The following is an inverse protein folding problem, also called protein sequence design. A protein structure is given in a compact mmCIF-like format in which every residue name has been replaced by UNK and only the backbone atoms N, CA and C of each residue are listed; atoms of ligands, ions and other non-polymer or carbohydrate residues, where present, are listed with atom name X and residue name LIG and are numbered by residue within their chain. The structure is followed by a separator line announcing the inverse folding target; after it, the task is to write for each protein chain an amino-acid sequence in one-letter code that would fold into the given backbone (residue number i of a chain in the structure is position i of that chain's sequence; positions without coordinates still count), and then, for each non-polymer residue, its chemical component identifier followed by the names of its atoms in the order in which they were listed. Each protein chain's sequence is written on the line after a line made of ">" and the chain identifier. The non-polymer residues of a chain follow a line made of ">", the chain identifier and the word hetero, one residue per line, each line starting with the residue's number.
data_IF_548512045968
#
_entry.id   IF_548512045968
#
_cell.length_a   1.000
_cell.length_b   1.000
_cell.length_c   1.000
_cell.angle_alpha   90.00
_cell.angle_beta   90.00
_cell.angle_gamma   90.00
#
_symmetry.space_group_name_H-M   'P 1'
#
loop_
_entity.id
_entity.type
_entity.pdbx_description
1 polymer ?
#
# COMPACT_ATOMS: atom_id res chain seq x y z
N UNK A 1 3.94 17.03 -2.40
CA UNK A 1 3.82 16.27 -3.42
C UNK A 1 4.97 15.98 -4.17
N UNK A 2 5.34 14.70 -4.56
CA UNK A 2 7.04 13.77 -4.97
C UNK A 2 6.24 13.16 -6.78
N UNK A 3 7.25 13.98 -7.23
CA UNK A 3 7.39 13.68 -8.67
C UNK A 3 8.32 12.74 -9.22
N UNK A 4 7.76 11.48 -10.21
CA UNK A 4 8.92 11.12 -10.68
C UNK A 4 9.51 11.42 -12.00
N UNK A 5 10.78 11.48 -11.71
CA UNK A 5 12.20 11.90 -12.40
C UNK A 5 12.10 11.14 -13.70
N UNK A 6 11.80 11.50 -14.94
CA UNK A 6 11.84 10.76 -15.87
C UNK A 6 12.93 10.70 -17.14
N UNK A 7 13.70 9.49 -17.35
CA UNK A 7 14.61 9.55 -18.22
C UNK A 7 14.01 9.26 -19.45
N UNK A 8 14.65 9.35 -20.88
CA UNK A 8 13.89 9.00 -22.05
C UNK A 8 14.30 7.96 -22.62
N UNK A 9 13.35 6.73 -22.31
CA UNK A 9 13.83 5.18 -22.29
C UNK A 9 14.08 4.99 -23.66
N UNK A 10 13.29 5.98 -24.41
CA UNK A 10 13.89 5.28 -25.88
C UNK A 10 14.83 5.64 -26.46
N UNK A 11 15.82 6.97 -25.76
CA UNK A 11 16.85 7.00 -25.81
C UNK A 11 18.22 6.34 -25.00
N UNK A 12 17.50 5.79 -24.05
CA UNK A 12 18.78 5.44 -22.76
C UNK A 12 18.79 4.27 -22.51
N UNK A 13 17.83 3.77 -22.19
CA UNK A 13 17.19 2.28 -21.85
C UNK A 13 17.29 1.34 -22.70
N UNK A 14 17.06 1.36 -24.08
CA UNK A 14 17.32 0.55 -25.05
C UNK A 14 19.03 0.57 -25.28
N UNK A 15 19.36 1.30 -24.96
CA UNK A 15 21.22 0.85 -25.53
C UNK A 15 21.56 0.26 -24.22
N UNK A 16 21.09 0.43 -22.83
CA UNK A 16 21.36 -0.24 -21.45
C UNK A 16 21.08 -1.68 -21.55
N UNK A 17 19.81 -2.09 -22.06
CA UNK A 17 19.44 -3.54 -22.06
C UNK A 17 20.37 -4.16 -23.31
N UNK A 18 20.55 -3.67 -24.37
CA UNK A 18 21.28 -3.78 -25.26
C UNK A 18 22.85 -4.41 -24.36
N UNK A 19 23.15 -3.19 -23.78
CA UNK A 19 25.02 -3.10 -23.43
C UNK A 19 24.75 -4.71 -22.30
N UNK A 20 23.76 -4.75 -21.54
CA UNK A 20 23.76 -5.78 -20.47
C UNK A 20 23.19 -7.26 -21.32
N UNK A 21 22.98 -7.68 -22.12
CA UNK A 21 22.66 -8.94 -22.99
C UNK A 21 23.72 -9.14 -23.48
N UNK A 22 24.50 -7.46 -24.42
CA UNK A 22 25.99 -7.85 -24.98
C UNK A 22 27.54 -8.31 -24.08
N UNK A 23 27.22 -8.07 -22.78
CA UNK A 23 27.90 -8.55 -21.61
C UNK A 23 28.01 -10.32 -21.56
N UNK A 24 26.95 -10.72 -21.49
CA UNK A 24 26.95 -11.97 -21.59
C UNK A 24 27.35 -12.83 -22.98
N UNK A 25 26.90 -12.21 -24.17
CA UNK A 25 26.82 -13.09 -25.74
C UNK A 25 27.67 -12.49 -26.42
N UNK A 26 28.43 -11.75 -26.32
CA UNK A 26 29.28 -11.37 -26.56
C UNK A 26 28.94 -10.01 -27.86
N UNK A 27 28.13 -9.74 -27.66
CA UNK A 27 27.17 -8.97 -29.00
C UNK A 27 27.94 -7.46 -29.27
N UNK A 28 28.27 -7.37 -30.67
CA UNK A 28 28.72 -5.98 -31.22
C UNK A 28 28.02 -4.97 -31.39
N UNK A 29 27.98 -4.06 -30.77
CA UNK A 29 27.14 -2.62 -30.83
C UNK A 29 26.53 -1.73 -32.09
N UNK A 30 27.58 -2.51 -33.44
CA UNK A 30 27.30 -2.12 -34.63
C UNK A 30 26.73 -3.35 -35.48
N UNK A 31 27.20 -4.12 -34.94
CA UNK A 31 26.70 -5.31 -36.10
C UNK A 31 25.04 -5.87 -36.08
N UNK A 32 24.30 -5.86 -37.75
CA UNK A 32 23.04 -5.63 -37.85
C UNK A 32 22.72 -7.37 -37.27
N UNK A 33 23.76 -7.98 -37.60
CA UNK A 33 23.60 -9.76 -36.91
C UNK A 33 23.25 -10.04 -35.17
N UNK A 34 23.64 -9.23 -34.78
CA UNK A 34 23.74 -9.38 -33.13
C UNK A 34 22.58 -8.84 -32.97
N UNK A 35 21.92 -7.61 -33.35
CA UNK A 35 20.83 -6.63 -32.89
C UNK A 35 19.77 -7.88 -32.96
N UNK A 36 19.93 -8.23 -34.49
CA UNK A 36 18.85 -9.31 -35.10
C UNK A 36 18.68 -9.99 -33.79
N UNK A 37 20.04 -11.15 -33.58
CA UNK A 37 19.39 -12.09 -32.32
C UNK A 37 19.05 -11.36 -30.77
N UNK A 38 19.98 -10.25 -30.51
CA UNK A 38 19.35 -9.50 -29.26
C UNK A 38 17.60 -9.61 -29.38
N UNK A 39 17.20 -8.99 -30.54
CA UNK A 39 15.97 -8.84 -30.87
C UNK A 39 14.94 -9.94 -30.13
N UNK A 40 15.29 -11.26 -30.86
CA UNK A 40 14.98 -12.60 -30.89
C UNK A 40 14.97 -12.79 -29.15
N UNK A 41 16.53 -13.03 -28.76
CA UNK A 41 16.39 -13.49 -27.16
C UNK A 41 15.69 -12.75 -26.06
N UNK A 42 15.90 -11.35 -26.38
CA UNK A 42 14.71 -10.40 -25.52
C UNK A 42 13.53 -10.71 -25.79
N UNK A 43 12.97 -10.67 -26.88
CA UNK A 43 11.68 -11.13 -27.34
C UNK A 43 11.37 -12.34 -26.51
N UNK A 44 12.25 -13.31 -26.16
CA UNK A 44 11.60 -14.80 -25.79
C UNK A 44 11.93 -14.77 -24.19
N UNK A 45 12.86 -13.82 -24.01
CA UNK A 45 13.10 -13.41 -22.43
C UNK A 45 12.03 -12.75 -22.01
N UNK A 46 11.67 -12.02 -22.57
CA UNK A 46 10.24 -10.78 -22.21
C UNK A 46 9.14 -12.13 -22.06
N UNK A 47 8.76 -12.75 -23.12
CA UNK A 47 7.48 -13.78 -22.91
C UNK A 47 7.53 -14.63 -21.71
N UNK A 48 8.60 -15.11 -21.55
CA UNK A 48 8.74 -15.59 -20.41
C UNK A 48 8.61 -15.36 -19.01
N UNK A 49 8.96 -14.11 -18.95
CA UNK A 49 8.87 -13.44 -17.95
C UNK A 49 7.54 -13.01 -18.12
N UNK A 50 6.75 -12.59 -18.78
CA UNK A 50 4.68 -11.76 -18.81
C UNK A 50 4.48 -13.68 -18.23
N UNK A 51 5.02 -14.83 -18.55
CA UNK A 51 4.40 -15.95 -18.65
C UNK A 51 4.50 -15.99 -16.87
N UNK A 52 5.10 -15.74 -16.32
CA UNK A 52 5.57 -16.37 -14.81
C UNK A 52 5.04 -15.09 -13.57
N UNK A 53 3.79 -15.80 -13.49
CA UNK A 53 2.75 -14.50 -12.40
C UNK A 53 3.29 -15.10 -11.29
N UNK A 54 4.46 -15.42 -10.57
CA UNK A 54 5.06 -15.01 -9.39
C UNK A 54 5.95 -14.07 -9.71
N UNK A 55 6.73 -14.30 -10.28
CA UNK A 55 7.66 -13.06 -10.68
C UNK A 55 7.21 -11.57 -11.00
N UNK A 56 5.90 -11.66 -11.77
CA UNK A 56 5.02 -10.21 -11.88
C UNK A 56 4.65 -10.02 -10.75
N UNK A 57 3.90 -10.67 -9.88
CA UNK A 57 3.26 -10.11 -8.95
C UNK A 57 4.45 -9.78 -7.94
N UNK A 58 5.56 -10.59 -7.84
CA UNK A 58 6.62 -10.29 -6.85
C UNK A 58 6.88 -8.40 -7.52
N UNK A 59 7.41 -8.47 -8.39
CA UNK A 59 7.54 -7.14 -9.12
C UNK A 59 6.83 -5.95 -8.82
N UNK A 60 5.35 -6.49 -9.09
CA UNK A 60 4.37 -5.24 -8.67
C UNK A 60 4.08 -5.02 -7.49
N UNK A 61 4.66 -5.93 -6.36
CA UNK A 61 4.27 -5.79 -4.84
C UNK A 61 5.76 -5.08 -4.65
N UNK A 62 6.85 -4.91 -4.83
CA UNK A 62 7.99 -4.26 -5.03
C UNK A 62 7.78 -2.72 -4.82
N UNK A 63 7.08 -2.30 -6.28
CA UNK A 63 6.72 -1.17 -6.96
C UNK A 63 5.91 -0.66 -6.32
N UNK A 64 4.88 -1.72 -5.36
CA UNK A 64 3.86 -0.90 -4.63
C UNK A 64 4.18 -0.25 -3.36
N UNK A 65 5.58 -0.90 -2.67
CA UNK A 65 6.05 -0.41 -2.03
C UNK A 65 6.25 0.76 -2.03
N UNK A 66 7.23 1.43 -3.23
CA UNK A 66 7.13 2.18 -3.71
C UNK A 66 6.77 3.80 -4.11
N UNK A 67 5.66 3.24 -4.55
CA UNK A 67 4.12 4.09 -4.59
C UNK A 67 3.90 4.42 -3.05
N UNK A 68 3.70 3.35 -2.08
CA UNK A 68 3.36 4.11 -0.59
C UNK A 68 4.60 4.58 0.11
N UNK A 69 5.57 4.26 0.11
CA UNK A 69 6.85 4.92 0.92
C UNK A 69 6.66 6.87 -0.08
N UNK A 70 6.04 6.68 -1.26
CA UNK A 70 6.03 8.35 -1.66
C UNK A 70 4.81 8.63 -1.26
N UNK A 71 3.39 8.21 -1.32
CA UNK A 71 2.52 8.67 -0.64
C UNK A 71 1.94 8.96 0.16
N UNK A 72 2.83 7.89 1.33
CA UNK A 72 2.61 8.77 2.72
C UNK A 72 3.54 9.71 3.24
N UNK A 73 4.34 10.22 2.34
CA UNK A 73 5.53 11.31 2.54
C UNK A 73 6.25 11.93 3.09
N UNK A 74 6.74 10.81 3.77
CA UNK A 74 7.88 11.32 5.14
C UNK A 74 9.02 11.05 4.82
N UNK A 75 9.00 10.47 2.95
CA UNK A 75 10.76 10.58 2.10
C UNK A 75 10.86 12.09 1.54
N UNK A 76 11.64 12.64 1.17
CA UNK A 76 12.34 13.35 0.52
C UNK A 76 13.01 12.66 -0.69
N UNK A 77 13.48 11.56 -0.93
CA UNK A 77 13.76 10.98 -2.01
C UNK A 77 13.68 9.25 -1.65
N UNK A 78 12.93 8.85 -2.99
CA UNK A 78 13.35 7.33 -3.47
C UNK A 78 13.80 6.98 -4.11
N UNK A 79 14.39 5.38 -4.03
CA UNK A 79 15.58 5.69 -5.15
C UNK A 79 15.27 3.81 -5.16
N UNK A 80 15.05 3.07 -6.87
CA UNK A 80 15.45 2.03 -6.72
C UNK A 80 16.88 1.63 -6.84
N UNK A 81 17.55 0.40 -5.88
CA UNK A 81 18.64 0.63 -5.29
C UNK A 81 19.30 -0.81 -6.12
N UNK A 82 18.44 -1.55 -6.21
CA UNK A 82 18.76 -3.10 -7.07
C UNK A 82 18.92 -2.96 -8.59
N UNK A 83 18.75 -1.91 -9.27
CA UNK A 83 19.05 -1.54 -10.44
C UNK A 83 20.47 -0.56 -10.63
N UNK A 84 20.77 -0.62 -12.15
CA UNK A 84 22.23 -0.62 -12.89
C UNK A 84 23.33 -1.69 -12.67
N UNK A 85 24.71 -1.09 -13.49
CA UNK A 85 25.76 -1.91 -12.70
C UNK A 85 26.38 -1.77 -11.52
N UNK A 86 26.72 -2.77 -10.93
CA UNK A 86 27.29 -2.77 -9.55
C UNK A 86 28.54 -3.66 -9.69
N UNK A 87 29.72 -2.62 -9.39
CA UNK A 87 30.88 -3.28 -9.09
C UNK A 87 31.40 -3.46 -7.60
N UNK A 88 31.46 -4.70 -7.47
CA UNK A 88 32.68 -4.92 -5.58
C UNK A 88 33.89 -5.41 -5.88
N UNK A 89 34.50 -5.28 -4.97
CA UNK A 89 35.64 -6.25 -4.83
C UNK A 89 34.79 -7.88 -3.87
N UNK A 90 33.91 -7.43 -3.07
CA UNK A 90 32.77 -8.35 -2.27
C UNK A 90 32.34 -8.91 -3.58
N UNK A 91 32.28 -10.38 -4.04
CA UNK A 91 31.13 -11.14 -4.96
C UNK A 91 29.59 -11.45 -3.84
N UNK A 92 29.95 -11.39 -2.55
CA UNK A 92 28.47 -12.08 -1.43
C UNK A 92 28.24 -10.97 -1.37
N UNK A 93 27.96 -10.12 -1.59
CA UNK A 93 26.14 -8.94 -1.57
C UNK A 93 25.49 -8.67 -2.02
N UNK A 94 24.35 -8.66 -1.53
CA UNK A 94 23.26 -8.61 -2.21
C UNK A 94 22.45 -7.13 -2.00
N UNK A 95 22.21 -6.53 -2.82
CA UNK A 95 21.00 -4.65 -2.72
C UNK A 95 19.96 -5.09 -2.50
N UNK A 96 19.75 -4.27 -1.59
CA UNK A 96 18.00 -3.84 -0.54
C UNK A 96 17.10 -3.69 -2.50
N UNK A 97 16.02 -3.46 -2.59
CA UNK A 97 14.91 -2.84 -3.15
C UNK A 97 15.20 -1.73 -3.39
N UNK A 98 15.39 -1.10 -2.14
CA UNK A 98 14.86 0.46 -2.44
C UNK A 98 15.87 1.21 -1.54
N UNK A 99 16.14 1.78 -1.59
CA UNK A 99 17.24 3.47 -0.53
C UNK A 99 16.13 4.68 -0.77
N UNK A 100 15.67 4.94 1.12
CA UNK A 100 14.97 6.33 0.97
C UNK A 100 15.82 7.41 2.10
N UNK A 101 15.43 7.94 1.54
CA UNK A 101 15.97 9.69 2.60
C UNK A 101 14.70 10.26 3.06
N UNK A 102 14.63 9.91 4.12
CA UNK A 102 13.07 10.66 5.25
C UNK A 102 13.71 12.41 5.22
N UNK A 103 12.43 13.08 5.45
CA UNK A 103 12.36 13.87 6.05
C UNK A 103 13.25 14.88 7.27
N UNK A 104 13.59 14.09 7.79
CA UNK A 104 14.49 14.40 9.09
C UNK A 104 16.23 14.52 8.63
N UNK A 105 16.08 13.52 7.55
CA UNK A 105 17.62 13.33 6.55
C UNK A 105 18.22 11.70 6.94
N UNK A 106 17.84 11.33 8.12
CA UNK A 106 18.01 9.96 8.39
C UNK A 106 17.98 8.97 6.63
N UNK A 107 18.60 8.27 6.22
CA UNK A 107 18.54 7.41 5.39
C UNK A 107 18.21 6.01 5.79
N UNK A 108 17.66 5.26 4.80
CA UNK A 108 17.63 3.61 4.73
C UNK A 108 17.53 2.60 3.36
N UNK A 109 17.90 1.68 3.55
CA UNK A 109 17.44 0.92 2.82
C UNK A 109 16.58 -0.10 3.31
N UNK A 110 15.69 -0.61 2.31
CA UNK A 110 14.62 -1.29 2.18
C UNK A 110 14.52 -2.65 1.63
N UNK A 111 14.63 -3.50 1.58
CA UNK A 111 13.82 -5.20 1.22
C UNK A 111 12.47 -4.87 1.38
N UNK A 112 12.07 -5.09 0.26
CA UNK A 112 10.56 -5.92 0.30
C UNK A 112 9.72 -6.63 0.06
N UNK A 113 9.01 -7.58 1.12
CA UNK A 113 8.63 -8.54 0.54
C UNK A 113 7.14 -9.13 0.65
N UNK A 114 6.57 -10.01 0.41
CA UNK A 114 5.13 -9.79 0.51
C UNK A 114 4.58 -11.69 0.92
N UNK A 115 4.20 -11.52 1.30
CA UNK A 115 3.75 -13.02 2.29
C UNK A 115 2.38 -13.40 2.50
N UNK A 116 1.94 -14.51 2.01
CA UNK A 116 0.63 -15.37 2.31
C UNK A 116 0.38 -16.18 3.51
N UNK A 117 1.13 -16.01 4.18
CA UNK A 117 1.03 -17.00 5.57
C UNK A 117 -0.59 -16.74 6.19
N UNK A 118 -0.92 -17.60 6.33
CA UNK A 118 -2.45 -18.50 6.37
C UNK A 118 -3.29 -16.98 7.32
N UNK A 119 -2.16 -17.17 8.56
CA UNK A 119 -3.25 -16.36 9.51
C UNK A 119 -2.46 -15.33 10.68
N UNK A 120 -2.55 -14.18 11.44
CA UNK A 120 -1.61 -13.10 11.94
C UNK A 120 -0.66 -13.94 12.81
N UNK A 121 -0.68 -15.45 13.03
CA UNK A 121 0.06 -16.13 14.45
C UNK A 121 1.20 -16.90 13.53
N UNK A 122 1.02 -17.38 12.31
CA UNK A 122 1.96 -17.59 11.41
C UNK A 122 3.15 -17.24 11.41
N UNK A 123 4.32 -18.68 11.46
CA UNK A 123 5.64 -17.89 11.36
C UNK A 123 6.20 -17.71 9.64
N UNK A 124 6.52 -16.70 9.82
CA UNK A 124 7.50 -16.21 8.39
C UNK A 124 8.87 -16.48 8.70
N UNK A 125 9.67 -16.87 7.68
CA UNK A 125 10.99 -17.12 8.26
C UNK A 125 11.96 -16.46 7.05
N UNK A 126 13.25 -15.81 7.76
CA UNK A 126 13.91 -15.23 6.28
C UNK A 126 15.17 -16.17 6.65
N UNK A 127 16.58 -16.58 5.51
CA UNK A 127 17.57 -17.31 6.11
C UNK A 127 18.69 -16.00 6.23
N UNK A 128 19.25 -16.55 7.05
CA UNK A 128 20.75 -15.54 7.96
C UNK A 128 21.73 -15.42 6.49
N UNK A 129 21.89 -16.61 5.67
CA UNK A 129 22.77 -16.18 4.42
C UNK A 129 22.30 -14.84 3.68
N UNK A 130 21.12 -14.97 3.21
CA UNK A 130 20.56 -13.81 2.56
C UNK A 130 20.70 -12.65 3.37
N UNK A 131 19.58 -12.37 4.47
CA UNK A 131 20.14 -10.86 5.21
C UNK A 131 21.13 -10.80 5.83
N UNK A 132 22.25 -11.84 5.81
CA UNK A 132 23.69 -11.26 5.85
C UNK A 132 24.38 -10.38 4.70
N UNK A 133 24.15 -10.80 3.20
CA UNK A 133 24.30 -10.54 2.04
C UNK A 133 23.90 -9.18 2.12
N UNK A 134 22.71 -8.94 2.29
CA UNK A 134 22.28 -7.32 2.31
C UNK A 134 22.51 -6.42 3.51
N UNK A 135 22.98 -7.10 4.81
CA UNK A 135 23.65 -6.30 5.78
C UNK A 135 25.06 -5.75 5.58
N UNK A 136 26.04 -7.19 4.74
CA UNK A 136 27.21 -6.12 4.12
C UNK A 136 27.16 -5.27 3.24
N UNK A 137 26.13 -5.46 2.37
CA UNK A 137 25.74 -3.89 1.74
C UNK A 137 25.57 -2.61 2.18
N UNK A 138 24.62 -2.69 3.23
CA UNK A 138 24.37 -1.43 3.88
C UNK A 138 25.24 -1.12 5.36
N UNK A 139 26.08 -2.04 5.18
CA UNK A 139 27.65 -1.85 6.52
C UNK A 139 28.44 -0.66 4.98
N UNK A 140 28.29 -1.51 4.22
CA UNK A 140 29.24 -0.55 3.32
C UNK A 140 29.32 0.60 2.78
N UNK A 141 27.76 0.96 2.72
CA UNK A 141 27.34 2.17 3.08
C UNK A 141 27.21 3.08 3.68
N UNK A 142 26.73 2.55 5.36
CA UNK A 142 26.54 2.66 6.35
C UNK A 142 25.37 3.70 6.49
N UNK A 143 24.01 2.56 6.25
CA UNK A 143 23.09 2.82 5.93
C UNK A 143 22.46 1.99 6.51
N UNK A 144 21.25 2.12 7.79
CA UNK A 144 20.80 0.98 7.82
C UNK A 144 19.62 0.15 6.73
N UNK A 145 19.41 -1.11 7.13
CA UNK A 145 18.51 -2.15 6.62
C UNK A 145 17.51 -2.58 7.24
N UNK A 146 16.35 -1.97 6.43
CA UNK A 146 14.98 -2.63 6.92
C UNK A 146 14.15 -3.59 5.67
N UNK A 147 13.24 -3.73 6.70
CA UNK A 147 12.54 -4.93 5.56
C UNK A 147 11.01 -4.54 6.09
N UNK A 148 10.40 -4.20 4.78
CA UNK A 148 9.05 -3.87 4.10
C UNK A 148 8.41 -5.43 4.04
N UNK A 149 7.66 -5.97 4.95
CA UNK A 149 6.56 -6.78 4.35
C UNK A 149 5.13 -6.44 4.39
N UNK A 150 4.30 -6.98 3.64
CA UNK A 150 3.14 -7.00 3.34
C UNK A 150 2.79 -8.24 3.56
N UNK A 151 1.76 -8.34 4.48
CA UNK A 151 1.03 -9.40 5.33
C UNK A 151 -0.01 -9.52 4.73
N UNK A 152 -0.55 -10.41 3.40
CA UNK A 152 -1.95 -10.12 2.78
C UNK A 152 -3.18 -10.76 3.83
N UNK A 153 -3.18 -11.46 4.78
CA UNK A 153 -3.46 -11.98 5.75
C UNK A 153 -4.04 -10.92 6.67
N UNK A 154 -3.19 -9.32 6.84
CA UNK A 154 -4.09 -8.63 7.43
C UNK A 154 -4.38 -7.55 6.46
N UNK A 155 -3.86 -7.51 5.32
CA UNK A 155 -3.36 -6.27 4.28
C UNK A 155 -2.98 -5.19 4.62
N UNK A 156 -1.59 -5.52 5.32
CA UNK A 156 -1.33 -4.28 5.74
C UNK A 156 0.17 -4.72 5.33
N UNK A 157 0.80 -3.16 5.34
CA UNK A 157 2.78 -3.24 5.78
C UNK A 157 2.98 -3.33 7.03
N UNK A 158 4.25 -3.82 7.20
CA UNK A 158 4.79 -3.44 8.28
C UNK A 158 6.77 -2.90 7.70
N UNK A 159 7.29 -2.34 8.47
CA UNK A 159 8.99 -2.21 8.30
C UNK A 159 9.46 -2.04 9.63
N UNK A 160 10.15 -3.39 9.15
CA UNK A 160 11.20 -3.65 10.57
C UNK A 160 12.58 -3.58 10.14
N UNK A 161 13.38 -3.13 11.53
CA UNK A 161 14.85 -3.36 11.44
C UNK A 161 15.47 -4.77 11.65
N UNK A 162 16.32 -5.22 11.39
CA UNK A 162 16.91 -6.50 10.95
C UNK A 162 17.09 -6.68 12.46
N UNK A 163 17.54 -6.11 14.07
CA UNK A 163 17.00 -6.28 15.37
C UNK A 163 15.86 -6.70 15.80
N UNK A 164 14.79 -6.01 15.49
CA UNK A 164 13.63 -6.74 15.73
C UNK A 164 12.52 -8.10 15.17
N UNK A 165 13.25 -9.15 14.49
CA UNK A 165 13.65 -10.13 14.24
C UNK A 165 14.47 -11.09 15.53
N UNK A 166 13.01 -12.26 15.87
CA UNK A 166 13.57 -13.14 16.24
C UNK A 166 14.47 -13.81 15.67
N UNK A 167 15.61 -14.21 16.34
CA UNK A 167 17.00 -14.86 15.92
C UNK A 167 16.77 -16.20 16.30
N UNK A 168 16.99 -17.46 14.71
CA UNK A 168 16.98 -18.42 15.17
C UNK A 168 18.50 -19.21 14.69
N UNK A 169 19.17 -20.48 15.05
CA UNK A 169 20.59 -20.76 14.36
C UNK A 169 20.70 -20.17 13.36
N UNK A 170 19.63 -20.10 12.32
CA UNK A 170 19.89 -20.28 10.77
C UNK A 170 19.47 -19.23 9.92
N UNK A 171 17.74 -18.47 11.06
CA UNK A 171 17.26 -18.53 10.40
C UNK A 171 16.39 -16.67 11.34
N UNK A 172 16.30 -15.53 10.65
CA UNK A 172 15.01 -14.77 11.22
C UNK A 172 13.79 -15.23 10.94
N UNK A 173 12.86 -15.17 11.93
CA UNK A 173 11.44 -15.44 12.73
C UNK A 173 10.71 -14.20 12.77
N UNK A 174 9.59 -13.86 12.12
CA UNK A 174 8.72 -12.84 12.88
C UNK A 174 6.92 -13.76 12.71
N UNK A 175 6.58 -12.99 12.92
CA UNK A 175 4.73 -13.44 12.65
C UNK A 175 3.92 -12.10 12.35
N UNK A 176 2.79 -12.27 11.31
CA UNK A 176 2.09 -10.88 11.69
C UNK A 176 1.69 -9.83 12.75
N UNK A 177 1.84 -10.15 13.58
CA UNK A 177 1.30 -9.60 15.10
C UNK A 177 2.47 -9.02 15.81
N UNK A 178 3.44 -9.83 16.03
CA UNK A 178 4.62 -9.34 15.76
C UNK A 178 5.62 -8.33 15.51
N UNK A 179 5.58 -8.39 14.15
CA UNK A 179 6.18 -7.52 13.27
C UNK A 179 5.04 -6.23 13.34
N UNK A 180 3.68 -5.92 13.21
CA UNK A 180 2.27 -5.05 13.58
C UNK A 180 3.34 -3.91 15.08
N UNK A 181 3.88 -5.27 16.17
CA UNK A 181 3.66 -4.54 17.36
C UNK A 181 5.57 -3.81 16.79
N UNK A 182 6.25 -4.02 16.43
CA UNK A 182 7.36 -4.00 15.74
C UNK A 182 6.79 -2.77 14.72
N UNK A 183 6.53 -2.18 14.48
CA UNK A 183 6.44 -1.54 12.75
C UNK A 183 6.94 -0.06 13.18
N UNK A 184 7.68 -0.13 12.42
CA UNK A 184 8.24 1.54 11.51
C UNK A 184 7.34 2.01 10.91
N UNK A 185 6.42 1.96 10.86
CA UNK A 185 5.44 2.63 9.16
C UNK A 185 5.66 3.80 9.25
N UNK A 186 5.43 4.44 10.40
CA UNK A 186 5.08 5.93 11.29
C UNK A 186 6.18 6.68 10.74
N UNK A 187 7.72 6.09 10.98
CA UNK A 187 8.60 6.97 10.23
C UNK A 187 8.43 7.11 8.33
N UNK A 188 7.74 6.88 7.94
CA UNK A 188 7.17 6.91 6.31
C UNK A 188 6.17 7.99 5.80
N UNK A 189 5.40 8.40 7.74
CA UNK A 189 4.26 9.16 7.71
C UNK A 189 3.19 8.07 7.96
N UNK A 190 3.02 6.70 7.74
CA UNK A 190 1.78 5.94 7.90
C UNK A 190 0.86 6.18 9.72
N UNK A 191 -0.51 6.44 9.51
CA UNK A 191 -1.11 6.69 10.19
C UNK A 191 -2.38 5.77 9.92
N UNK A 192 -2.96 5.27 11.16
CA UNK A 192 -4.54 4.51 10.98
C UNK A 192 -5.29 5.47 11.03
N UNK A 193 -6.40 5.95 10.30
CA UNK A 193 -6.97 6.72 10.24
C UNK A 193 -8.76 6.28 11.01
N UNK A 194 -9.84 6.69 11.35
CA UNK A 194 -10.85 6.76 11.88
C UNK A 194 -11.36 7.94 11.99
N UNK A 195 -13.01 7.62 11.55
CA UNK A 195 -13.84 8.52 11.82
C UNK A 195 -15.39 7.92 12.33
N UNK A 196 -16.61 9.09 12.29
CA UNK A 196 -17.78 8.51 12.76
C UNK A 196 -18.56 8.55 12.03
N UNK A 197 -19.40 7.44 11.79
CA UNK A 197 -19.81 6.80 10.85
C UNK A 197 -21.37 7.54 10.77
N UNK A 198 -22.03 7.64 9.57
CA UNK A 198 -21.98 6.71 8.93
C UNK A 198 -20.41 8.09 8.11
N UNK A 199 -20.16 7.83 6.90
CA UNK A 199 -20.12 8.64 5.26
C UNK A 199 -21.20 8.44 4.74
N UNK A 200 -21.47 9.48 4.11
CA UNK A 200 -22.67 9.73 2.91
C UNK A 200 -21.56 10.30 1.86
N UNK A 201 -21.86 9.47 0.52
CA UNK A 201 -22.02 10.17 -0.69
C UNK A 201 -22.95 10.30 -1.44
N UNK A 202 -23.28 11.54 -1.97
CA UNK A 202 -24.87 12.04 -2.09
C UNK A 202 -24.81 12.34 -4.05
N UNK A 203 -25.54 12.58 -4.50
CA UNK A 203 -25.49 12.75 -5.85
C UNK A 203 -26.89 13.40 -6.26
N UNK A 204 -26.54 14.55 -6.29
CA UNK A 204 -28.47 15.53 -6.26
C UNK A 204 -28.40 15.53 -7.60
N UNK A 205 -29.63 15.44 -8.23
CA UNK A 205 -30.28 15.86 -9.09
C UNK A 205 -30.37 16.91 -9.38
N UNK A 206 -30.44 17.36 -10.95
CA UNK A 206 -30.41 19.09 -11.60
C UNK A 206 -32.24 18.68 -11.37
N UNK A 207 -32.82 19.64 -10.99
CA UNK A 207 -34.18 19.66 -11.19
C UNK A 207 -34.33 20.36 -12.09
N UNK A 208 -33.42 21.19 -13.04
CA UNK A 208 -33.71 21.77 -14.48
C UNK A 208 -33.76 20.53 -15.51
N UNK A 209 -33.33 19.12 -15.41
CA UNK A 209 -33.31 18.26 -15.92
C UNK A 209 -34.58 17.34 -15.55
N UNK A 210 -34.94 16.44 -16.55
CA UNK A 210 -35.68 14.93 -16.27
C UNK A 210 -34.80 14.31 -15.37
N UNK A 211 -35.52 13.74 -14.40
CA UNK A 211 -35.23 12.28 -13.91
C UNK A 211 -36.06 11.28 -13.49
N UNK A 212 -36.22 10.06 -13.85
CA UNK A 212 -36.74 9.39 -13.60
C UNK A 212 -36.28 7.78 -12.82
N UNK A 213 -37.27 7.22 -12.18
CA UNK A 213 -36.90 5.38 -11.72
C UNK A 213 -38.07 4.30 -12.38
N UNK A 214 -36.90 3.35 -12.92
CA UNK A 214 -37.92 2.56 -13.94
C UNK A 214 -38.93 1.51 -12.61
N UNK A 215 -39.27 0.36 -12.91
CA UNK A 215 -39.74 -0.81 -12.45
C UNK A 215 -39.01 -1.59 -11.64
N UNK A 216 -37.37 -1.57 -12.18
CA UNK A 216 -36.65 -2.24 -11.56
C UNK A 216 -35.49 -1.75 -10.64
N UNK A 217 -35.67 -0.38 -9.91
CA UNK A 217 -35.75 0.57 -8.93
C UNK A 217 -34.57 1.17 -9.84
N UNK A 218 -33.97 1.61 -11.06
CA UNK A 218 -32.86 2.17 -11.73
C UNK A 218 -32.95 3.63 -11.70
N UNK A 219 -32.54 4.26 -11.61
CA UNK A 219 -32.54 5.39 -11.32
C UNK A 219 -31.92 6.51 -12.35
N UNK A 220 -32.41 7.36 -13.30
CA UNK A 220 -31.36 7.50 -14.09
C UNK A 220 -32.03 9.41 -14.29
N UNK A 221 -30.81 9.65 -14.09
CA UNK A 221 -30.79 12.05 -13.94
C UNK A 221 -29.41 12.02 -14.01
N UNK A 222 -29.34 13.66 -13.96
CA UNK A 222 -28.40 14.34 -15.02
C UNK A 222 -27.72 14.48 -13.19
N UNK A 223 -26.39 14.67 -12.67
CA UNK A 223 -26.48 14.60 -11.72
C UNK A 223 -25.94 16.05 -11.61
N UNK A 224 -26.67 17.44 -10.81
CA UNK A 224 -26.47 18.62 -10.65
C UNK A 224 -25.40 19.25 -9.84
N UNK A 225 -25.12 18.65 -8.45
CA UNK A 225 -24.58 18.51 -7.46
C UNK A 225 -24.07 17.07 -6.80
N UNK A 226 -23.02 17.42 -6.11
CA UNK A 226 -22.22 16.33 -5.30
C UNK A 226 -21.84 16.65 -3.57
N UNK A 227 -22.44 16.42 -2.98
CA UNK A 227 -22.77 16.29 -1.61
C UNK A 227 -22.02 15.23 -0.50
N UNK A 228 -20.79 15.52 0.36
CA UNK A 228 -20.82 14.85 1.29
C UNK A 228 -21.20 14.49 2.74
N UNK A 229 -21.33 14.12 3.79
CA UNK A 229 -21.67 14.10 4.91
C UNK A 229 -20.47 13.18 5.92
N UNK A 230 -20.14 13.61 7.12
CA UNK A 230 -19.89 12.80 8.48
C UNK A 230 -20.61 12.61 9.34
N UNK A 231 -21.67 11.37 10.04
CA UNK A 231 -22.61 11.48 11.16
C UNK A 231 -23.44 12.58 10.61
N UNK A 232 -23.88 12.86 9.61
CA UNK A 232 -25.33 13.54 9.10
C UNK A 232 -25.01 14.93 9.30
N UNK A 233 -23.40 15.50 9.08
CA UNK A 233 -22.81 16.81 9.17
C UNK A 233 -22.51 16.90 7.49
N UNK A 234 -23.02 17.95 6.80
CA UNK A 234 -22.50 18.03 5.67
C UNK A 234 -21.21 18.84 5.61
N UNK A 235 -20.65 18.03 4.79
CA UNK A 235 -18.76 18.64 4.80
C UNK A 235 -18.67 19.68 3.53
N UNK A 236 -18.20 20.57 3.25
CA UNK A 236 -18.84 21.81 2.93
C UNK A 236 -17.65 22.04 2.26
N UNK A 237 -16.15 21.27 3.36
CA UNK A 237 -14.97 22.09 3.45
C UNK A 237 -14.13 21.57 2.28
N UNK A 238 -13.63 22.13 1.18
CA UNK A 238 -12.90 20.93 0.03
C UNK A 238 -11.89 20.19 0.61
N UNK A 239 -10.99 20.57 1.13
CA UNK A 239 -9.98 19.49 2.10
C UNK A 239 -10.43 18.41 2.52
N UNK A 240 -11.50 18.73 3.63
CA UNK A 240 -12.33 17.66 3.94
C UNK A 240 -12.98 16.66 2.86
N UNK A 241 -13.84 17.08 1.69
CA UNK A 241 -14.36 16.33 1.07
C UNK A 241 -13.46 15.63 0.39
N UNK A 242 -12.01 16.12 -0.07
CA UNK A 242 -11.27 15.00 -0.38
C UNK A 242 -10.69 13.65 0.37
N UNK A 243 -10.55 14.30 1.94
CA UNK A 243 -10.12 13.17 2.66
C UNK A 243 -11.47 12.28 2.78
N UNK A 244 -12.46 12.72 3.41
CA UNK A 244 -14.08 12.03 2.87
C UNK A 244 -13.61 10.98 1.68
N UNK A 245 -14.23 11.13 0.85
CA UNK A 245 -13.87 10.84 -0.77
C UNK A 245 -12.74 9.25 -0.66
N UNK A 246 -12.07 10.28 -0.56
CA UNK A 246 -10.26 9.60 -0.46
C UNK A 246 -10.90 7.86 0.87
N UNK A 247 -11.25 7.97 2.01
CA UNK A 247 -11.42 7.42 2.55
C UNK A 247 -12.75 6.29 2.80
N UNK A 248 -13.96 6.82 1.75
CA UNK A 248 -15.16 6.27 1.20
C UNK A 248 -14.48 5.11 0.40
N UNK A 249 -13.21 5.64 -1.00
CA UNK A 249 -12.97 4.47 -1.97
C UNK A 249 -12.24 3.61 -1.80
N UNK A 250 -11.19 3.90 -0.60
CA UNK A 250 -10.13 2.88 -0.49
C UNK A 250 -9.83 2.72 0.99
N UNK A 251 -10.90 3.00 2.00
CA UNK A 251 -10.92 2.59 3.43
C UNK A 251 -11.51 0.99 3.58
N UNK A 252 -11.73 0.48 4.62
CA UNK A 252 -12.74 -0.76 5.00
C UNK A 252 -13.86 -0.79 5.13
N UNK A 253 -14.33 0.23 5.05
CA UNK A 253 -15.55 0.35 5.15
C UNK A 253 -16.19 -0.24 4.01
N UNK A 254 -17.44 -0.65 4.66
CA UNK A 254 -18.60 -1.02 3.12
C UNK A 254 -19.88 -0.11 2.81
N UNK A 255 -19.85 0.02 1.29
CA UNK A 255 -21.09 0.44 0.93
C UNK A 255 -21.95 -0.14 1.33
N UNK A 256 -23.09 0.24 1.42
CA UNK A 256 -24.77 -0.24 1.26
C UNK A 256 -25.26 -0.27 -0.05
N UNK A 257 -26.29 -0.98 -0.04
CA UNK A 257 -26.82 -0.46 -1.36
C UNK A 257 -27.53 1.27 -1.49
N UNK A 258 -27.38 1.58 -2.95
CA UNK A 258 -27.81 3.06 -2.90
C UNK A 258 -29.09 3.10 -2.68
N UNK A 259 -29.63 4.69 -2.06
CA UNK A 259 -31.15 4.76 -1.48
C UNK A 259 -31.21 5.98 -2.59
N UNK A 260 -32.55 6.30 -2.96
CA UNK A 260 -33.00 7.04 -3.80
C UNK A 260 -33.74 7.87 -2.30
N UNK A 261 -33.63 9.19 -2.64
CA UNK A 261 -34.54 9.77 -2.08
C UNK A 261 -35.42 10.80 -2.89
N UNK A 262 -36.58 10.87 -2.38
CA UNK A 262 -37.84 11.83 -3.61
C UNK A 262 -38.13 12.71 -2.77
N UNK A 263 -38.64 13.80 -3.77
CA UNK A 263 -39.19 15.09 -2.80
C UNK A 263 -40.64 14.47 -3.28
N UNK A 264 -41.39 15.81 -2.67
CA UNK A 264 -42.59 15.86 -1.67
C UNK A 264 -43.44 15.96 -3.13
N UNK A 265 -42.67 15.43 -4.64
CA UNK A 265 -43.87 15.06 -5.51
C UNK A 265 -43.37 14.03 -6.34
N UNK A 266 -43.04 12.94 -5.33
CA UNK A 266 -42.38 12.01 -5.67
C UNK A 266 -41.55 11.82 -6.98
N UNK A 267 -40.92 12.62 -7.27
CA UNK A 267 -39.76 12.81 -8.08
C UNK A 267 -38.38 12.45 -7.46
N UNK A 268 -37.27 11.96 -7.91
CA UNK A 268 -36.20 11.52 -7.43
C UNK A 268 -35.17 12.87 -7.02
N UNK A 269 -35.13 13.02 -5.74
CA UNK A 269 -34.14 14.49 -5.15
C UNK A 269 -32.70 14.24 -5.36
N UNK A 270 -32.25 12.62 -5.14
CA UNK A 270 -30.91 12.31 -4.92
C UNK A 270 -30.86 10.61 -4.83
N UNK A 271 -29.60 10.34 -4.69
CA UNK A 271 -29.14 9.31 -4.91
C UNK A 271 -27.80 9.04 -3.77
N UNK A 272 -28.39 8.33 -2.31
CA UNK A 272 -27.14 8.56 -1.24
C UNK A 272 -26.75 7.10 -1.15
N UNK A 273 -25.57 6.81 -1.29
CA UNK A 273 -24.31 6.04 -1.36
C UNK A 273 -23.71 5.94 0.23
N UNK A 274 -24.19 5.26 1.05
CA UNK A 274 -23.75 4.89 2.68
C UNK A 274 -22.85 4.21 2.67
N UNK A 275 -21.75 4.50 3.58
CA UNK A 275 -20.32 3.37 3.83
C UNK A 275 -20.16 3.55 5.79
N UNK A 276 -20.11 2.43 6.05
CA UNK A 276 -20.34 1.92 7.33
C UNK A 276 -19.23 1.09 7.30
N UNK A 277 -18.73 0.96 9.03
CA UNK A 277 -17.90 -0.04 9.44
C UNK A 277 -18.56 -1.35 9.25
N UNK A 278 -17.97 -2.83 9.23
CA UNK A 278 -18.03 -3.86 9.05
C UNK A 278 -19.50 -4.59 10.70
N UNK A 279 -18.59 -3.46 11.39
CA UNK A 279 -19.46 -3.93 12.62
C UNK A 279 -19.43 -2.42 13.20
N UNK A 280 -20.42 -1.87 14.04
CA UNK A 280 -21.07 -0.64 15.06
C UNK A 280 -20.51 -0.74 16.18
N UNK A 281 -19.56 -2.36 16.95
CA UNK A 281 -19.27 -2.41 18.37
C UNK A 281 -18.07 -1.28 18.57
N UNK A 282 -16.88 -1.17 17.51
CA UNK A 282 -16.15 -0.15 18.28
C UNK A 282 -16.30 0.94 18.25
N UNK A 283 -17.56 1.22 17.32
CA UNK A 283 -18.19 2.72 17.40
C UNK A 283 -19.06 3.04 18.46
N UNK A 284 -20.18 2.20 18.89
CA UNK A 284 -20.63 2.29 20.34
C UNK A 284 -19.44 2.14 21.77
N UNK A 285 -18.19 1.72 21.31
CA UNK A 285 -17.04 1.76 22.70
C UNK A 285 -16.25 2.82 22.71
N UNK A 286 -15.57 3.42 21.32
CA UNK A 286 -14.75 4.30 21.15
C UNK A 286 -15.27 5.36 20.78
N UNK A 287 -17.04 6.09 20.05
CA UNK A 287 -17.09 6.64 19.63
C UNK A 287 -16.60 7.64 18.52
N UNK A 288 -16.24 6.05 17.42
CA UNK A 288 -15.36 6.15 15.94
C UNK A 288 -14.84 4.82 16.03
N UNK A 289 -15.22 4.64 14.16
CA UNK A 289 -14.63 3.51 13.84
C UNK A 289 -13.68 3.71 12.83
N UNK A 290 -12.81 2.87 12.62
CA UNK A 290 -11.30 2.91 11.85
C UNK A 290 -11.52 2.30 10.43
N UNK A 291 -11.19 2.68 9.52
CA UNK A 291 -10.68 2.82 7.73
C UNK A 291 -9.82 1.98 7.53
N UNK A 292 -8.82 1.97 8.58
CA UNK A 292 -7.80 1.24 8.60
C UNK A 292 -6.55 2.24 8.26
N UNK A 293 -5.38 1.80 7.92
CA UNK A 293 -3.86 2.47 7.59
C UNK A 293 -3.82 3.55 6.48
N UNK A 294 -3.37 4.21 6.34
CA UNK A 294 -2.49 5.68 4.80
C UNK A 294 -2.16 4.03 3.92
N UNK A 295 -1.14 3.23 4.62
CA UNK A 295 -0.17 2.23 3.57
C UNK A 295 -1.30 1.22 2.85
N UNK A 296 -2.22 1.22 3.60
CA UNK A 296 -3.59 0.03 3.00
C UNK A 296 -4.13 0.51 1.99
N UNK A 297 -5.10 1.68 2.28
CA UNK A 297 -5.53 2.65 1.11
C UNK A 297 -5.16 2.96 -0.23
N UNK A 298 -3.10 2.91 -0.04
CA UNK A 298 -2.96 3.78 -1.11
C UNK A 298 -2.66 2.36 -1.88
N UNK A 299 -2.23 0.80 -0.93
CA UNK A 299 -2.15 -0.18 -1.60
C UNK A 299 -3.23 -0.78 -2.50
N UNK A 300 -4.55 -0.11 -1.74
CA UNK A 300 -5.89 -0.55 -2.64
C UNK A 300 -6.44 0.15 -3.87
N UNK A 301 -5.59 1.95 -3.76
CA UNK A 301 -5.62 2.87 -5.01
C UNK A 301 -4.74 2.19 -6.05
N UNK A 302 -3.41 1.45 -5.91
CA UNK A 302 -2.84 1.28 -6.46
C UNK A 302 -2.78 -0.10 -7.40
N UNK A 303 -4.06 -1.00 -6.55
CA UNK A 303 -4.14 -2.21 -6.73
C UNK A 303 -5.07 -1.90 -7.75
N UNK A 304 -5.98 -1.07 -7.69
CA UNK A 304 -7.13 -0.23 -8.56
C UNK A 304 -6.82 -0.02 -10.31
N UNK A 305 -5.11 0.74 -9.84
CA UNK A 305 -5.02 0.92 -11.32
C UNK A 305 -4.01 -0.44 -12.14
N UNK A 306 -3.92 -0.87 -11.41
CA UNK A 306 -2.84 -2.63 -11.82
C UNK A 306 -3.27 -3.38 -12.10
N UNK A 307 -4.53 -3.64 -11.68
CA UNK A 307 -4.96 -4.82 -11.89
C UNK A 307 -6.59 -4.75 -12.33
N UNK A 308 -6.68 -5.64 -13.91
CA UNK A 308 -8.46 -5.73 -14.35
C UNK A 308 -8.52 -6.83 -14.48
N UNK A 309 -9.77 -7.11 -13.84
CA UNK A 309 -10.50 -8.50 -14.18
C UNK A 309 -9.76 -9.44 -13.50
N UNK A 310 -9.17 -9.36 -12.00
CA UNK A 310 -8.52 -9.79 -11.60
C UNK A 310 -6.80 -10.74 -11.85
N UNK A 311 -6.51 -9.49 -13.54
CA UNK A 311 -5.22 -10.00 -14.29
C UNK A 311 -4.32 -9.04 -13.67
N UNK A 312 -3.17 -9.21 -13.78
CA UNK A 312 -1.79 -7.64 -13.74
C UNK A 312 -2.26 -7.22 -15.28
N UNK A 313 -2.61 -5.71 -15.50
CA UNK A 313 -2.21 -5.11 -16.86
C UNK A 313 -0.76 -4.30 -16.30
N UNK A 314 -0.21 -4.17 -15.34
CA UNK A 314 0.54 -2.78 -15.14
C UNK A 314 1.37 -3.26 -13.95
N UNK A 315 2.95 -3.50 -13.88
CA UNK A 315 3.73 -3.34 -12.77
C UNK A 315 4.02 -2.57 -11.90
N UNK A 316 3.90 -0.78 -12.94
CA UNK A 316 3.89 0.52 -12.36
C UNK A 316 3.21 1.37 -13.21
N UNK A 317 1.92 2.01 -12.55
CA UNK A 317 1.33 2.78 -12.69
C UNK A 317 1.51 4.74 -13.58
N UNK A 318 0.89 4.81 -14.61
CA UNK A 318 1.30 5.77 -14.77
C UNK A 318 1.28 7.10 -14.50
N UNK A 319 0.12 6.90 -13.65
CA UNK A 319 -0.31 8.38 -12.62
C UNK A 319 1.24 8.34 -11.39
N UNK A 320 1.39 9.88 -11.46
CA UNK A 320 2.31 9.96 -10.28
C UNK A 320 1.65 9.28 -8.99
N UNK A 321 2.32 9.06 -7.91
CA UNK A 321 2.14 8.95 -6.38
C UNK A 321 1.39 9.55 -6.00
N UNK A 322 1.39 11.08 -6.20
CA UNK A 322 -0.09 11.98 -5.32
C UNK A 322 -1.25 11.34 -5.32
N UNK A 323 -1.59 10.91 -6.75
CA UNK A 323 -2.87 10.26 -6.95
C UNK A 323 -3.12 9.18 -6.13
N UNK A 324 -2.52 8.25 -5.86
CA UNK A 324 -2.95 7.39 -4.92
C UNK A 324 -2.91 7.65 -3.35
N UNK A 325 -2.51 9.22 -3.02
CA UNK A 325 -2.71 9.40 -1.73
C UNK A 325 -3.66 10.00 -1.31
N UNK A 326 -3.71 10.69 -0.05
CA UNK A 326 -4.41 12.05 0.40
C UNK A 326 -3.29 12.68 1.65
N UNK A 327 -3.59 13.83 1.67
CA UNK A 327 -2.97 15.03 2.44
C UNK A 327 -3.71 14.95 3.57
N UNK A 328 -3.67 14.74 5.04
CA UNK A 328 -4.05 14.55 6.02
C UNK A 328 -2.82 15.81 6.97
N UNK A 329 -3.04 16.82 7.00
CA UNK A 329 -2.19 18.07 7.51
C UNK A 329 -2.11 17.41 9.40
N UNK A 330 -1.22 17.51 9.70
CA UNK A 330 -0.56 17.14 10.94
C UNK A 330 -1.23 17.76 12.33
N UNK A 331 -2.00 18.90 11.40
CA UNK A 331 -2.91 20.55 12.52
C UNK A 331 -4.12 19.79 12.34
N UNK A 332 -4.60 18.79 11.10
CA UNK A 332 -6.19 18.70 11.27
C UNK A 332 -6.73 18.91 12.35
N UNK A 333 -7.86 19.87 11.87
CA UNK A 333 -9.16 19.89 13.01
C UNK A 333 -10.41 20.09 12.30
N UNK A 334 -10.73 19.32 12.24
CA UNK A 334 -12.27 18.96 11.16
C UNK A 334 -13.47 19.70 11.56
N UNK A 335 -13.56 20.60 10.41
CA UNK A 335 -15.13 21.24 10.91
C UNK A 335 -16.67 20.25 10.97
N UNK A 336 -16.58 19.24 10.16
CA UNK A 336 -17.80 18.12 9.75
C UNK A 336 -16.90 17.54 9.86
N UNK A 337 -15.94 16.84 8.91
CA UNK A 337 -15.02 15.46 9.43
C UNK A 337 -13.74 15.18 10.52
N UNK A 338 -15.10 15.01 11.77
CA UNK A 338 -13.65 14.77 12.50
C UNK A 338 -13.00 13.51 12.56
N UNK A 339 -11.53 13.03 12.35
CA UNK A 339 -10.77 12.35 12.35
C UNK A 339 -9.81 12.21 13.29
N UNK A 340 -9.74 10.97 13.74
CA UNK A 340 -8.91 10.13 14.78
C UNK A 340 -7.52 9.37 14.07
N UNK A 341 -6.54 9.95 14.26
CA UNK A 341 -5.16 9.80 13.23
C UNK A 341 -4.33 8.97 14.26
N UNK A 342 -3.78 7.89 14.46
CA UNK A 342 -3.15 7.13 15.25
C UNK A 342 -1.89 6.81 14.68
N UNK A 343 -0.65 7.05 15.03
CA UNK A 343 0.63 7.12 15.24
C UNK A 343 0.94 5.59 15.66
N UNK A 344 1.42 4.39 14.94
CA UNK A 344 1.87 3.30 15.67
C UNK A 344 3.34 3.43 16.01
N UNK A 345 3.36 3.56 17.37
CA UNK A 345 4.93 3.15 18.20
C UNK A 345 5.34 1.45 17.77
N UNK A 346 6.51 1.31 17.40
CA UNK A 346 6.87 -0.10 17.76
C UNK A 346 7.20 -0.29 19.18
N UNK A 347 7.17 -1.38 19.66
CA UNK A 347 7.26 -1.80 20.98
C UNK A 347 7.83 -3.04 21.20
N UNK A 348 9.28 -2.68 20.91
CA UNK A 348 10.79 -3.68 21.07
C UNK A 348 10.94 -5.15 22.06
N UNK A 349 9.62 -4.69 22.43
CA UNK A 349 9.90 -5.38 24.60
C UNK A 349 8.40 -6.37 23.94
N UNK A 350 7.57 -6.76 22.83
CA UNK A 350 6.78 -7.32 22.68
C UNK A 350 7.13 -8.75 22.39
N UNK A 351 6.64 -9.30 22.95
CA UNK A 351 6.91 -10.91 22.76
C UNK A 351 5.86 -11.58 22.60
N UNK A 352 5.79 -12.82 21.13
CA UNK A 352 4.78 -13.43 21.20
C UNK A 352 4.76 -14.43 22.13
N UNK A 353 4.02 -14.80 23.15
CA UNK A 353 3.43 -15.92 23.89
C UNK A 353 4.49 -15.93 25.09
N UNK A 354 4.05 -14.90 25.74
CA UNK A 354 4.77 -15.07 27.31
C UNK A 354 3.00 -15.31 28.23
N UNK A 355 2.96 -16.67 27.31
CA UNK A 355 2.07 -17.45 28.50
C UNK A 355 3.37 -18.49 29.10
N UNK A 356 3.82 -17.95 30.60
CA UNK A 356 3.38 -19.50 31.00
C UNK A 356 2.42 -20.05 31.12
N UNK A 357 1.93 -21.33 31.02
CA UNK A 357 1.30 -21.97 30.86
C UNK A 357 -0.14 -21.71 31.64
N UNK A 358 -0.77 -20.52 31.69
CA UNK A 358 -2.36 -20.72 32.41
C UNK A 358 -2.90 -21.72 32.52
N UNK A 359 -2.86 -23.06 33.12
CA UNK A 359 -3.37 -23.63 33.58
C UNK A 359 -4.61 -23.26 34.70
N UNK A 360 -5.34 -22.76 34.11
CA UNK A 360 -6.69 -22.33 34.65
C UNK A 360 -7.59 -23.27 34.71
N UNK A 361 -6.85 -23.81 36.09
CA UNK A 361 -7.75 -25.15 36.98
C UNK A 361 -8.79 -24.23 37.48
N UNK A 362 -9.93 -24.74 36.48
CA UNK A 362 -11.65 -24.33 37.19
C UNK A 362 -11.80 -25.19 38.26
N UNK A 363 -11.57 -25.04 39.36
CA UNK A 363 -12.29 -25.85 40.53
C UNK A 363 -13.35 -24.72 40.89
N UNK A 364 -14.56 -26.01 40.63
CA UNK A 364 -15.94 -25.65 40.53
C UNK A 364 -16.10 -25.99 42.25
N UNK A 365 -16.19 -25.42 42.57
CA UNK A 365 -16.42 -25.79 44.09
C UNK A 365 -18.07 -25.53 43.96
N UNK A 366 -18.96 -26.87 44.12
CA UNK A 366 -20.35 -27.06 44.84
C UNK A 366 -21.23 -26.19 45.86
N UNK A 367 -21.81 -25.58 46.13
CA UNK A 367 -22.57 -25.16 47.23
C UNK A 367 -23.79 -25.15 46.45
#
# INVERSE_FOLDING_TARGET
>A
MMKRLVRNPGKFEALEVFTAFSREHDYKLKSPEDTEKFLEQFGESLKASQENQILLHGKRMEACFGQVAAGLQGCRLIKTEDTGDVISDDADILLPDYRLVLKDGRQIFVEVKNTSVPNPTSTYLLRKDYVAKLQRYSELNGVPLYFAIYYRCLRMWTLLPVNSFIELKHKYETTPIHSLANNEMAMLGDVNVGTKPPLVFELVADNSKDASVDEENRASFICGDVKMYCAGKEIEDHDEKNIAFYLMRFGRWECGEPEGEMDENGKLHSVRFTFNPESLEDFERNGFAMFGSLSSMITEAYNEHTVYEQEVTAITPKADPDVFSVEIPKDYKGKALGLWCFIMQANPDFKIGSEEKMHYEYTVDKS
#
